data_IF_607267897950
#
_entry.id   IF_607267897950
#
_cell.length_a   1.000
_cell.length_b   1.000
_cell.length_c   1.000
_cell.angle_alpha   90.00
_cell.angle_beta   90.00
_cell.angle_gamma   90.00
#
_symmetry.space_group_name_H-M   'P 1'
#
loop_
_entity.id
_entity.type
_entity.pdbx_description
1 polymer ?
#
# COMPACT_ATOMS: atom_id res chain seq x y z
N UNK A 1 18.22 -9.38 49.53
CA UNK A 1 17.46 -9.14 48.54
C UNK A 1 18.06 -7.93 47.20
N UNK A 2 18.38 -8.38 46.45
CA UNK A 2 19.22 -7.40 45.51
C UNK A 2 17.77 -7.27 44.48
N UNK A 3 17.68 -5.83 44.66
CA UNK A 3 16.20 -4.97 43.84
C UNK A 3 16.78 -4.96 42.48
N UNK A 4 15.98 -5.09 41.42
CA UNK A 4 16.22 -5.82 39.85
C UNK A 4 16.39 -4.26 39.32
N UNK A 5 17.26 -3.71 39.16
CA UNK A 5 17.35 -3.03 37.61
C UNK A 5 17.22 -3.27 36.52
N UNK A 6 15.65 -3.35 36.30
CA UNK A 6 15.46 -3.45 34.85
C UNK A 6 16.03 -2.84 33.92
N UNK A 7 16.88 -3.12 33.42
CA UNK A 7 18.13 -2.56 32.40
C UNK A 7 16.91 -1.55 31.23
N UNK A 8 16.60 0.02 31.36
CA UNK A 8 15.50 0.19 30.17
C UNK A 8 16.66 0.22 28.61
N UNK A 9 15.87 -1.10 28.01
CA UNK A 9 16.49 -1.11 26.99
C UNK A 9 16.16 -0.14 26.02
N UNK A 10 17.14 1.16 25.66
CA UNK A 10 16.99 1.96 24.72
C UNK A 10 17.13 1.67 23.11
N UNK A 11 15.66 1.68 22.13
CA UNK A 11 15.18 1.51 21.17
C UNK A 11 14.75 2.86 20.38
N UNK A 12 14.99 2.76 19.27
CA UNK A 12 14.19 3.91 18.50
C UNK A 12 12.89 3.97 18.39
N UNK A 13 12.59 4.99 18.10
CA UNK A 13 10.72 4.83 18.31
C UNK A 13 10.28 5.26 16.80
N UNK A 14 9.08 4.56 15.91
CA UNK A 14 9.29 4.95 14.84
C UNK A 14 7.92 6.15 14.87
N UNK A 15 8.34 6.80 14.00
CA UNK A 15 7.06 8.78 13.46
C UNK A 15 6.49 8.38 12.30
N UNK A 16 5.26 7.95 12.33
CA UNK A 16 5.22 7.98 10.84
C UNK A 16 3.99 8.95 10.09
N UNK A 17 4.40 10.08 10.95
CA UNK A 17 3.32 11.58 10.14
C UNK A 17 5.10 12.36 9.60
N UNK A 18 5.82 11.48 9.90
CA UNK A 18 7.49 12.51 9.82
C UNK A 18 8.01 11.23 8.60
N UNK A 19 7.72 10.37 8.44
CA UNK A 19 7.89 8.97 7.87
C UNK A 19 7.22 9.40 6.53
N UNK A 20 5.86 9.83 6.58
CA UNK A 20 5.00 9.81 5.44
C UNK A 20 5.35 11.49 4.65
N UNK A 21 5.59 12.59 5.82
CA UNK A 21 6.21 13.75 5.12
C UNK A 21 7.44 13.84 4.47
N UNK A 22 8.46 12.40 4.56
CA UNK A 22 9.55 12.40 4.06
C UNK A 22 9.53 11.28 2.73
N UNK A 23 8.51 11.13 2.13
CA UNK A 23 8.20 10.20 1.32
C UNK A 23 9.29 10.91 -0.21
N UNK A 24 9.66 10.15 -1.12
CA UNK A 24 10.18 11.03 -2.28
C UNK A 24 8.79 11.59 -2.68
N UNK A 25 9.18 12.97 -3.27
CA UNK A 25 8.31 13.71 -4.04
C UNK A 25 8.30 13.40 -5.04
N UNK A 26 6.88 13.40 -6.21
CA UNK A 26 7.05 12.85 -7.46
C UNK A 26 8.35 13.91 -8.04
N UNK A 27 8.97 13.22 -9.40
CA UNK A 27 9.90 14.02 -9.94
C UNK A 27 9.17 14.89 -11.55
N UNK A 28 8.44 13.18 -11.46
CA UNK A 28 8.04 13.56 -13.07
C UNK A 28 6.66 12.73 -12.87
N UNK A 29 5.89 12.82 -14.28
CA UNK A 29 4.34 12.41 -13.77
C UNK A 29 4.26 10.53 -13.32
N UNK A 30 4.96 10.13 -14.09
CA UNK A 30 4.83 8.08 -13.87
C UNK A 30 5.41 8.62 -12.36
N UNK A 31 6.01 9.14 -11.55
CA UNK A 31 6.06 9.04 -10.01
C UNK A 31 4.92 9.50 -9.44
N UNK A 32 4.21 10.61 -10.32
CA UNK A 32 3.10 11.43 -9.40
C UNK A 32 1.99 10.25 -9.31
N UNK A 33 1.96 9.25 -10.42
CA UNK A 33 0.93 7.75 -10.90
C UNK A 33 1.18 6.53 -9.57
N UNK A 34 2.78 6.38 -9.07
CA UNK A 34 3.01 5.39 -8.37
C UNK A 34 2.19 4.88 -7.08
N UNK A 35 0.79 6.10 -6.62
CA UNK A 35 -0.04 5.68 -5.91
C UNK A 35 -1.10 4.28 -6.71
N UNK A 36 -1.04 4.68 -7.49
CA UNK A 36 -2.48 4.25 -8.60
C UNK A 36 -1.91 2.70 -8.86
N UNK A 37 -0.52 2.79 -9.30
CA UNK A 37 0.56 1.59 -9.67
C UNK A 37 0.34 0.64 -9.09
N UNK A 38 1.05 0.95 -7.46
CA UNK A 38 0.41 0.26 -6.83
C UNK A 38 -0.99 0.19 -5.98
N UNK A 39 -2.10 0.54 -6.43
CA UNK A 39 -3.45 -0.16 -6.04
C UNK A 39 -3.84 -1.46 -6.93
N UNK A 40 -3.38 -0.84 -8.23
CA UNK A 40 -3.55 -1.80 -9.30
C UNK A 40 -2.86 -2.74 -8.81
N UNK A 41 -1.51 -2.86 -8.59
CA UNK A 41 -0.36 -3.96 -8.29
C UNK A 41 -0.99 -4.60 -7.12
N UNK A 42 -1.64 -4.20 -5.98
CA UNK A 42 -2.38 -4.74 -4.70
C UNK A 42 -3.79 -5.46 -5.31
N UNK A 43 -4.23 -4.66 -5.92
CA UNK A 43 -5.63 -5.46 -7.16
C UNK A 43 -5.49 -7.20 -7.85
N UNK A 44 -4.53 -6.88 -8.45
CA UNK A 44 -3.61 -8.02 -9.06
C UNK A 44 -3.40 -9.27 -8.65
N UNK A 45 -2.36 -8.80 -7.33
CA UNK A 45 -2.08 -9.84 -6.52
C UNK A 45 -3.73 -10.40 -5.64
N UNK A 46 -4.15 -9.57 -5.18
CA UNK A 46 -5.82 -10.20 -4.70
C UNK A 46 -6.43 -11.37 -5.37
N UNK A 47 -6.45 -10.48 -6.86
CA UNK A 47 -7.04 -11.74 -7.90
C UNK A 47 -6.24 -12.62 -8.12
N UNK A 48 -5.10 -12.79 -8.41
CA UNK A 48 -4.22 -14.04 -8.29
C UNK A 48 -4.67 -15.09 -7.05
N UNK A 49 -4.45 -14.71 -6.04
CA UNK A 49 -4.37 -15.39 -5.12
C UNK A 49 -5.89 -16.08 -4.80
N UNK A 50 -6.87 -15.26 -5.55
CA UNK A 50 -8.21 -15.81 -5.24
C UNK A 50 -8.36 -17.30 -6.38
N UNK A 51 -8.19 -16.70 -7.32
CA UNK A 51 -8.27 -17.82 -8.37
C UNK A 51 -7.03 -18.45 -8.56
N UNK A 52 -5.53 -18.20 -8.56
CA UNK A 52 -4.79 -19.24 -8.61
C UNK A 52 -4.89 -19.66 -10.87
N UNK A 53 -4.87 -20.39 -10.80
CA UNK A 53 -4.69 -21.06 -12.14
C UNK A 53 -5.70 -20.60 -13.03
N UNK A 54 -7.33 -20.02 -12.43
CA UNK A 54 -8.18 -19.76 -13.17
C UNK A 54 -8.26 -18.50 -13.19
N UNK A 55 -7.30 -17.37 -12.62
CA UNK A 55 -7.36 -16.28 -12.87
C UNK A 55 -7.67 -15.28 -14.22
N UNK A 56 -6.89 -16.00 -15.35
CA UNK A 56 -7.22 -15.01 -16.57
C UNK A 56 -8.32 -15.69 -17.19
N UNK A 57 -9.17 -16.40 -16.32
CA UNK A 57 -10.71 -16.19 -16.87
C UNK A 57 -11.64 -15.64 -15.93
N UNK A 58 -11.41 -15.63 -14.81
CA UNK A 58 -12.48 -15.18 -13.43
C UNK A 58 -11.89 -13.99 -12.91
N UNK A 59 -10.27 -13.63 -13.06
CA UNK A 59 -10.19 -12.43 -12.32
C UNK A 59 -10.37 -11.27 -13.10
N UNK A 60 -10.54 -10.07 -12.32
CA UNK A 60 -11.14 -8.83 -12.47
C UNK A 60 -10.97 -7.94 -12.19
N UNK A 61 -10.03 -6.61 -12.88
CA UNK A 61 -9.19 -5.69 -11.98
C UNK A 61 -9.57 -4.98 -12.55
N UNK A 62 -10.55 -3.61 -12.34
CA UNK A 62 -11.46 -2.20 -12.70
C UNK A 62 -10.86 -0.82 -12.88
N UNK A 63 -10.36 -0.12 -13.66
CA UNK A 63 -9.90 0.84 -13.01
C UNK A 63 -10.76 2.01 -13.63
N UNK A 64 -11.18 2.52 -13.01
CA UNK A 64 -12.27 3.91 -13.78
C UNK A 64 -11.59 5.12 -13.37
N UNK A 65 -11.63 5.97 -13.92
CA UNK A 65 -10.72 7.49 -13.81
C UNK A 65 -11.73 8.45 -14.75
N UNK A 66 -12.19 9.11 -13.87
CA UNK A 66 -13.01 10.04 -13.56
C UNK A 66 -12.74 11.49 -13.48
N UNK A 67 -13.05 12.69 -14.24
CA UNK A 67 -12.52 14.06 -14.09
C UNK A 67 -13.79 14.85 -14.83
N UNK A 68 -13.45 16.49 -14.08
CA UNK A 68 -14.12 17.21 -14.14
C UNK A 68 -13.85 18.10 -16.17
N UNK A 69 -14.81 18.92 -16.61
CA UNK A 69 -14.34 19.55 -17.68
C UNK A 69 -13.25 20.31 -17.82
N UNK A 70 -12.82 20.77 -17.07
CA UNK A 70 -11.14 21.33 -16.24
C UNK A 70 -10.48 20.61 -16.50
N UNK A 71 -10.43 19.67 -16.11
CA UNK A 71 -9.36 18.43 -15.40
C UNK A 71 -8.65 18.86 -14.20
N UNK A 72 -9.48 19.47 -13.14
CA UNK A 72 -9.12 20.09 -12.07
C UNK A 72 -8.76 18.82 -11.04
N UNK A 73 -10.51 18.45 -10.92
CA UNK A 73 -10.47 16.93 -10.01
C UNK A 73 -10.38 15.72 -10.95
N UNK A 74 -9.44 15.00 -10.12
CA UNK A 74 -8.87 13.58 -11.11
C UNK A 74 -9.50 13.02 -9.71
N UNK A 75 -10.13 12.04 -9.96
CA UNK A 75 -10.41 10.44 -9.38
C UNK A 75 -10.67 9.21 -9.87
N UNK A 76 -9.32 8.32 -9.45
CA UNK A 76 -9.41 7.03 -9.77
C UNK A 76 -9.93 5.93 -8.94
N UNK A 77 -10.48 5.04 -9.27
CA UNK A 77 -10.70 4.11 -8.38
C UNK A 77 -10.45 2.76 -9.10
N UNK A 78 -9.72 1.87 -7.98
CA UNK A 78 -9.47 0.53 -8.40
C UNK A 78 -10.60 -0.39 -7.84
N UNK A 79 -11.06 -1.46 -8.50
CA UNK A 79 -11.82 -2.31 -7.76
C UNK A 79 -11.45 -3.70 -7.98
N UNK A 80 -11.08 -5.33 -7.68
CA UNK A 80 -11.02 -6.33 -7.94
C UNK A 80 -12.06 -7.05 -7.07
N UNK A 81 -12.16 -8.07 -8.29
CA UNK A 81 -12.70 -9.34 -7.34
C UNK A 81 -12.21 -10.60 -6.62
N UNK A 82 -10.84 -10.06 -6.14
CA UNK A 82 -10.03 -11.39 -5.55
C UNK A 82 -10.12 -11.33 -3.87
N UNK A 83 -9.10 -11.62 -3.62
CA UNK A 83 -10.01 -12.20 -1.69
C UNK A 83 -10.02 -10.73 -0.66
N UNK A 84 -9.62 -9.61 -0.89
CA UNK A 84 -9.56 -7.99 -0.99
C UNK A 84 -9.06 -8.36 1.12
N UNK A 85 -9.20 -7.66 1.88
CA UNK A 85 -8.76 -7.57 3.40
C UNK A 85 -9.20 -8.72 3.97
N UNK A 86 -8.95 -9.77 3.79
CA UNK A 86 -8.92 -10.85 4.74
C UNK A 86 -8.06 -10.56 6.18
N UNK A 87 -7.60 -11.08 6.96
CA UNK A 87 -6.57 -11.14 8.07
C UNK A 87 -5.82 -10.49 8.18
N UNK A 88 -4.84 -11.39 7.22
CA UNK A 88 -3.28 -11.46 6.39
C UNK A 88 -3.52 -10.19 6.07
N UNK A 89 -4.10 -9.56 5.17
CA UNK A 89 -3.98 -8.73 3.90
C UNK A 89 -4.33 -7.00 5.08
N UNK A 90 -5.39 -6.98 5.68
CA UNK A 90 -5.85 -6.48 6.95
C UNK A 90 -4.18 -6.04 7.56
N UNK A 91 -3.81 -7.23 8.55
CA UNK A 91 -2.94 -6.73 9.14
C UNK A 91 -1.59 -5.95 8.32
N UNK A 92 -1.38 -6.68 7.29
CA UNK A 92 -0.10 -6.13 6.20
C UNK A 92 -0.34 -4.56 5.93
N UNK A 93 -2.02 -4.36 5.95
CA UNK A 93 -2.45 -2.81 5.80
C UNK A 93 -1.91 -1.88 6.79
N UNK A 94 -2.19 -2.13 8.03
CA UNK A 94 -1.91 -1.54 9.30
C UNK A 94 -0.59 -1.28 9.64
N UNK A 95 0.06 -2.03 9.02
CA UNK A 95 1.90 -2.28 9.33
C UNK A 95 2.69 -1.36 8.58
N UNK A 96 3.18 -0.44 9.13
CA UNK A 96 4.06 0.51 8.31
C UNK A 96 5.36 -0.74 8.13
N UNK A 97 5.63 -0.26 7.09
CA UNK A 97 7.08 -1.07 6.29
C UNK A 97 7.26 -2.42 6.27
N UNK A 98 5.76 -3.24 6.09
CA UNK A 98 5.52 -4.37 6.00
C UNK A 98 6.31 -5.28 5.07
N UNK A 99 6.75 -6.50 5.64
CA UNK A 99 7.67 -6.99 4.54
C UNK A 99 6.94 -7.98 3.97
N UNK A 100 5.53 -8.32 3.74
CA UNK A 100 4.18 -9.21 3.22
C UNK A 100 4.29 -9.54 1.80
N UNK A 101 4.82 -8.94 1.10
CA UNK A 101 5.26 -8.71 -0.34
C UNK A 101 6.67 -8.53 -0.82
N UNK A 102 8.12 -8.98 0.05
CA UNK A 102 9.36 -8.47 0.23
C UNK A 102 9.83 -9.35 -0.98
N UNK A 103 9.53 -10.64 -0.89
CA UNK A 103 9.94 -11.42 -1.89
C UNK A 103 9.71 -11.07 -3.46
N UNK A 104 8.56 -10.48 -3.69
CA UNK A 104 8.03 -9.77 -5.00
C UNK A 104 8.45 -8.55 -5.10
N UNK A 105 9.42 -7.91 -4.47
CA UNK A 105 9.85 -6.53 -4.45
C UNK A 105 9.32 -5.46 -3.76
N UNK A 106 8.01 -5.45 -3.17
CA UNK A 106 7.32 -5.11 -2.44
C UNK A 106 7.86 -4.15 -0.96
N UNK A 107 8.14 -2.54 -0.77
CA UNK A 107 8.73 -2.00 -0.04
C UNK A 107 7.85 -2.05 1.47
N UNK A 108 6.84 -2.10 1.54
CA UNK A 108 5.53 -1.71 2.43
C UNK A 108 5.54 -0.55 2.68
N UNK A 109 5.79 0.56 1.71
CA UNK A 109 5.46 1.67 1.76
C UNK A 109 4.25 2.24 0.72
N UNK A 110 4.39 1.65 -0.15
CA UNK A 110 2.87 2.18 -1.31
C UNK A 110 1.23 2.51 -0.70
N UNK A 111 0.60 2.33 0.54
CA UNK A 111 -0.25 2.84 0.87
C UNK A 111 0.20 4.09 1.50
N UNK A 112 1.19 4.41 1.99
CA UNK A 112 1.48 5.79 2.89
C UNK A 112 2.02 7.13 1.69
N UNK A 113 2.24 6.85 0.30
CA UNK A 113 2.49 7.59 -0.81
C UNK A 113 0.90 7.82 -0.84
N UNK A 114 -0.35 7.22 -0.37
CA UNK A 114 -1.69 7.42 -0.85
C UNK A 114 -1.80 8.98 0.24
N UNK A 115 -1.34 8.32 1.33
CA UNK A 115 -1.48 9.95 2.78
C UNK A 115 -0.77 10.92 2.46
N UNK A 116 0.08 11.40 1.22
CA UNK A 116 1.25 12.10 0.89
C UNK A 116 0.66 12.98 -0.19
N UNK A 117 -0.72 12.51 -0.82
CA UNK A 117 -1.19 12.79 -1.95
C UNK A 117 -2.60 13.63 -1.26
N UNK A 118 -2.77 13.96 -0.48
CA UNK A 118 -3.90 15.13 0.79
C UNK A 118 -3.50 15.88 1.24
#
# INVERSE_FOLDING_TARGET
>A
MYSGYGTRVTSLRPNLVKRIARLPKPANVADALQPLFEAISNAIHSTQARFLETVAAEGRVTVTVQTDRKKEAVTAIVEDNGLGLNEKNWEAFITTDTDNKIEIGGKGVGRLMWLDCL
#
